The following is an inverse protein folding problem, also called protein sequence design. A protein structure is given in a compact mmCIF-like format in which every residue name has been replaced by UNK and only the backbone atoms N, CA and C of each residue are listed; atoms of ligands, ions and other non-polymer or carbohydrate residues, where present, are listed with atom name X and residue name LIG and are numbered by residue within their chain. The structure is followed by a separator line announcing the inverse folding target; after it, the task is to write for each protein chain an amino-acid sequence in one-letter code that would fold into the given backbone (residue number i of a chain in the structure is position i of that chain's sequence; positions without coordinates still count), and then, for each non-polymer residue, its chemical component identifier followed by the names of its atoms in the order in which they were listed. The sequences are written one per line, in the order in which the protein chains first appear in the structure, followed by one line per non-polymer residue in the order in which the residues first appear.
data_IF_552389765645
#
_entry.id   IF_552389765645
#
_cell.length_a   1.000
_cell.length_b   1.000
_cell.length_c   1.000
_cell.angle_alpha   90.00
_cell.angle_beta   90.00
_cell.angle_gamma   90.00
#
_symmetry.space_group_name_H-M   'P 1'
#
loop_
_entity.id
_entity.type
_entity.pdbx_description
1 polymer ?
#
# COMPACT_ATOMS: atom_id res chain seq x y z
N UNK A 1 -52.36 -2.55 6.74
CA UNK A 1 -51.26 -1.84 7.35
C UNK A 1 -50.34 -1.24 6.06
N UNK A 2 -50.90 -0.17 5.59
CA UNK A 2 -49.47 0.52 4.52
C UNK A 2 -48.10 0.85 5.65
N UNK A 3 -47.26 -0.38 5.56
CA UNK A 3 -46.31 0.68 5.86
C UNK A 3 -45.33 1.82 5.00
N UNK A 4 -45.48 2.78 5.71
CA UNK A 4 -44.70 3.98 5.34
C UNK A 4 -43.72 3.99 4.49
N UNK A 5 -43.34 3.60 3.17
CA UNK A 5 -42.18 3.55 2.64
C UNK A 5 -41.44 4.86 2.94
N UNK A 6 -40.13 4.52 3.49
CA UNK A 6 -39.29 5.57 4.50
C UNK A 6 -38.20 6.48 3.21
N UNK A 7 -38.59 7.78 3.21
CA UNK A 7 -37.78 7.88 1.76
C UNK A 7 -36.31 7.73 2.13
N UNK A 8 -35.40 7.47 0.88
CA UNK A 8 -34.41 7.44 0.64
C UNK A 8 -33.39 8.26 1.56
N UNK A 9 -32.29 8.25 1.84
CA UNK A 9 -31.24 9.10 2.78
C UNK A 9 -30.23 9.36 1.03
N UNK A 10 -29.76 10.89 1.20
CA UNK A 10 -29.58 11.41 -0.01
C UNK A 10 -27.96 10.63 0.08
N UNK A 11 -27.60 10.27 -1.23
CA UNK A 11 -26.13 9.68 -1.44
C UNK A 11 -25.52 10.78 -2.22
N UNK A 12 -24.31 11.11 -1.86
CA UNK A 12 -23.30 11.57 -2.31
C UNK A 12 -22.02 10.76 -2.96
N UNK A 13 -22.69 11.08 -4.26
CA UNK A 13 -21.75 9.76 -5.57
C UNK A 13 -21.05 10.61 -6.30
N UNK A 14 -20.52 11.60 -6.35
CA UNK A 14 -19.90 12.74 -7.28
C UNK A 14 -18.75 13.62 -6.25
N UNK A 15 -18.14 12.57 -5.64
CA UNK A 15 -16.96 12.97 -4.71
C UNK A 15 -15.81 12.49 -5.73
N UNK A 16 -14.97 13.71 -6.16
CA UNK A 16 -14.13 13.65 -7.43
C UNK A 16 -12.81 13.70 -6.56
N UNK A 17 -11.99 13.09 -7.37
CA UNK A 17 -10.16 12.80 -6.76
C UNK A 17 -9.86 13.75 -5.94
N UNK A 18 -10.05 15.29 -6.55
CA UNK A 18 -9.79 16.36 -6.01
C UNK A 18 -10.62 16.74 -4.68
N UNK A 19 -11.65 16.13 -4.31
CA UNK A 19 -12.09 16.03 -3.11
C UNK A 19 -11.92 15.52 -1.68
N UNK A 20 -11.16 14.15 -2.23
CA UNK A 20 -10.87 13.46 -1.38
C UNK A 20 -9.40 13.78 -1.08
N UNK A 21 -8.71 14.31 -1.93
CA UNK A 21 -7.20 14.74 -1.79
C UNK A 21 -7.23 16.16 -1.34
N UNK A 22 -7.45 17.28 -1.74
CA UNK A 22 -7.40 18.61 -1.34
C UNK A 22 -8.44 19.30 -0.93
N UNK A 23 -9.78 18.75 -1.23
CA UNK A 23 -10.68 19.63 -0.30
C UNK A 23 -11.10 19.12 0.90
N UNK A 24 -11.03 17.77 1.41
CA UNK A 24 -11.58 17.18 2.37
C UNK A 24 -10.09 16.73 3.21
N UNK A 25 -10.16 17.28 4.97
CA UNK A 25 -9.01 17.36 5.92
C UNK A 25 -9.63 15.92 6.43
N UNK A 26 -8.85 14.64 5.05
CA UNK A 26 -8.35 13.30 5.64
C UNK A 26 -7.78 13.39 7.03
N UNK A 27 -8.51 12.86 7.88
CA UNK A 27 -7.73 12.28 9.30
C UNK A 27 -6.48 11.60 9.15
N UNK A 28 -5.14 11.41 9.97
CA UNK A 28 -4.03 10.45 9.70
C UNK A 28 -4.80 9.11 9.94
N UNK A 29 -5.26 8.29 10.22
CA UNK A 29 -5.77 7.28 10.22
C UNK A 29 -6.43 6.84 8.86
N UNK A 30 -7.12 7.43 7.99
CA UNK A 30 -7.47 7.08 6.98
C UNK A 30 -6.27 7.62 5.38
N UNK A 31 -5.49 8.21 5.87
CA UNK A 31 -4.36 8.58 5.03
C UNK A 31 -3.44 7.72 5.15
N UNK A 32 -3.34 6.90 6.35
CA UNK A 32 -2.47 5.67 6.51
C UNK A 32 -3.01 4.31 6.13
N UNK A 33 -4.02 4.24 6.07
CA UNK A 33 -5.00 2.92 5.54
C UNK A 33 -5.42 2.84 4.16
N UNK A 34 -4.87 4.25 3.37
CA UNK A 34 -4.75 4.65 1.50
C UNK A 34 -3.30 4.02 1.63
N UNK A 35 -2.69 4.46 2.28
CA UNK A 35 -1.12 4.27 1.72
C UNK A 35 -1.05 2.49 2.24
N UNK A 36 -1.66 2.33 3.23
CA UNK A 36 -1.32 0.71 2.96
C UNK A 36 -1.52 -0.15 2.24
N UNK A 37 -2.66 0.20 1.12
CA UNK A 37 -3.72 -0.62 0.00
C UNK A 37 -2.88 0.14 -1.06
N UNK A 38 -2.06 1.15 -1.16
CA UNK A 38 -1.31 1.28 -2.18
C UNK A 38 -0.02 0.62 -2.26
N UNK A 39 0.73 0.23 -1.13
CA UNK A 39 1.98 -0.04 -1.05
C UNK A 39 1.48 -1.48 -1.19
N UNK A 40 0.15 -2.11 -0.74
CA UNK A 40 0.41 -3.89 -1.48
C UNK A 40 0.17 -3.35 -2.73
N UNK A 41 -0.54 -2.74 -3.00
CA UNK A 41 -0.65 -3.13 -4.57
C UNK A 41 0.28 -2.52 -5.83
N UNK A 42 1.19 -1.92 -5.24
CA UNK A 42 2.87 -1.61 -5.83
C UNK A 42 3.65 -2.95 -5.45
N UNK A 43 3.89 -3.45 -4.33
CA UNK A 43 4.38 -4.43 -4.14
C UNK A 43 4.05 -5.87 -4.70
N UNK A 44 2.77 -5.82 -5.04
CA UNK A 44 2.12 -7.33 -5.89
C UNK A 44 2.45 -7.01 -7.37
N UNK A 45 2.33 -5.48 -8.10
CA UNK A 45 2.76 -5.18 -9.35
C UNK A 45 4.15 -5.90 -9.80
N UNK A 46 5.16 -5.57 -8.46
CA UNK A 46 6.64 -5.42 -8.59
C UNK A 46 6.99 -7.12 -8.47
N UNK A 47 6.15 -7.51 -7.51
CA UNK A 47 6.27 -9.01 -7.30
C UNK A 47 7.16 -9.84 -7.95
N UNK A 48 7.23 -9.93 -9.70
CA UNK A 48 7.91 -10.54 -10.33
C UNK A 48 9.23 -9.81 -11.07
N UNK A 49 9.43 -8.66 -10.80
CA UNK A 49 10.26 -7.81 -10.67
C UNK A 49 11.65 -7.73 -9.39
N UNK A 50 10.71 -8.13 -8.54
CA UNK A 50 11.89 -8.50 -7.24
C UNK A 50 12.20 -9.76 -7.62
N UNK A 51 11.65 -10.72 -7.42
CA UNK A 51 11.65 -12.20 -7.94
C UNK A 51 12.99 -12.27 -9.40
N UNK A 52 13.20 -11.64 -10.10
CA UNK A 52 13.81 -11.51 -11.14
C UNK A 52 15.32 -10.83 -10.52
N UNK A 53 15.48 -9.98 -9.91
CA UNK A 53 16.36 -9.32 -8.89
C UNK A 53 17.00 -10.11 -7.91
N UNK A 54 15.78 -11.04 -7.39
CA UNK A 54 16.41 -11.85 -5.94
C UNK A 54 16.60 -13.14 -7.06
N UNK A 55 16.73 -13.98 -8.16
CA UNK A 55 16.61 -14.94 -8.47
C UNK A 55 18.35 -14.62 -9.53
N UNK A 56 18.69 -13.47 -10.18
CA UNK A 56 19.92 -13.18 -10.57
C UNK A 56 21.40 -12.71 -9.42
N UNK A 57 20.28 -12.64 -7.75
CA UNK A 57 21.55 -12.44 -6.72
C UNK A 57 21.84 -13.55 -6.24
N UNK A 58 21.36 -15.39 -6.80
CA UNK A 58 21.57 -16.28 -6.68
C UNK A 58 22.29 -17.53 -7.79
N UNK A 59 21.95 -16.82 -9.02
CA UNK A 59 22.04 -18.20 -9.47
C UNK A 59 23.68 -18.45 -10.25
N UNK A 60 24.76 -17.65 -10.38
CA UNK A 60 25.86 -17.58 -10.47
C UNK A 60 26.80 -16.26 -10.38
N UNK A 61 28.22 -16.24 -10.27
CA UNK A 61 28.61 -15.73 -10.30
C UNK A 61 28.67 -14.14 -11.36
N UNK A 62 28.52 -14.96 -13.06
CA UNK A 62 28.32 -14.27 -13.47
C UNK A 62 26.60 -13.30 -13.79
N UNK A 63 25.81 -14.48 -13.20
CA UNK A 63 24.22 -13.31 -12.75
C UNK A 63 24.56 -12.51 -11.55
N UNK A 64 25.17 -12.57 -10.74
CA UNK A 64 25.60 -11.69 -9.71
C UNK A 64 26.41 -10.47 -10.65
N UNK A 65 27.25 -10.39 -11.42
CA UNK A 65 27.59 -9.37 -12.06
C UNK A 65 26.21 -8.69 -12.46
N UNK A 66 26.08 -9.22 -13.63
CA UNK A 66 24.67 -8.58 -13.94
C UNK A 66 24.08 -7.51 -13.25
N UNK A 67 23.51 -8.61 -11.96
CA UNK A 67 22.65 -7.77 -10.42
C UNK A 67 23.38 -6.86 -10.39
N UNK A 68 24.58 -6.92 -10.27
CA UNK A 68 25.95 -5.21 -9.49
C UNK A 68 25.47 -4.31 -10.52
N UNK A 69 25.50 -4.67 -11.89
CA UNK A 69 25.27 -3.56 -12.86
C UNK A 69 24.21 -3.27 -13.01
N UNK A 70 23.19 -3.78 -13.23
CA UNK A 70 21.62 -3.56 -13.11
C UNK A 70 21.69 -2.53 -11.65
N UNK A 71 21.06 -2.73 -10.44
CA UNK A 71 21.68 -2.49 -9.54
C UNK A 71 22.20 -0.59 -9.22
N UNK A 72 23.71 -0.85 -10.61
CA UNK A 72 24.33 0.52 -10.13
C UNK A 72 23.83 1.54 -10.58
N UNK A 73 22.82 1.80 -11.37
CA UNK A 73 21.99 2.43 -12.52
C UNK A 73 21.09 3.10 -11.36
N UNK A 74 20.89 4.47 -11.27
CA UNK A 74 20.58 4.92 -10.34
C UNK A 74 18.88 5.51 -10.50
N UNK A 75 18.35 5.27 -11.74
CA UNK A 75 17.10 5.03 -11.12
C UNK A 75 16.26 3.18 -10.83
N UNK A 76 17.16 2.47 -10.96
CA UNK A 76 16.51 1.35 -10.69
C UNK A 76 17.04 1.71 -9.18
N UNK A 77 18.38 1.85 -8.14
CA UNK A 77 18.36 2.19 -7.01
C UNK A 77 17.15 3.14 -6.55
N UNK A 78 16.43 3.99 -7.05
CA UNK A 78 14.94 4.66 -6.62
C UNK A 78 13.88 3.75 -6.65
N UNK A 79 13.89 3.31 -7.41
CA UNK A 79 12.87 2.18 -7.33
C UNK A 79 12.98 1.10 -6.73
N UNK A 80 14.12 0.70 -5.82
CA UNK A 80 14.33 -0.38 -5.16
C UNK A 80 13.58 0.07 -3.49
N UNK A 81 14.73 1.43 -3.58
CA UNK A 81 14.43 2.47 -2.08
C UNK A 81 13.13 2.70 -2.08
N UNK A 82 11.97 2.55 -2.79
CA UNK A 82 10.71 2.98 -2.98
C UNK A 82 10.10 1.67 -2.76
N UNK A 83 10.14 0.41 -3.16
CA UNK A 83 9.84 -1.21 -2.87
C UNK A 83 10.05 -1.21 -1.99
N UNK A 84 11.62 -1.12 -1.23
CA UNK A 84 12.12 -1.32 -0.13
C UNK A 84 11.09 -0.30 0.87
N UNK A 85 10.62 0.81 1.40
CA UNK A 85 9.74 2.04 1.79
C UNK A 85 8.30 1.01 1.62
N UNK A 86 7.82 0.41 0.71
CA UNK A 86 6.56 0.54 0.15
C UNK A 86 6.32 -1.09 1.20
N UNK A 87 7.29 -2.03 1.03
CA UNK A 87 7.11 -3.01 1.98
C UNK A 87 7.50 -2.52 3.73
N UNK A 88 8.37 -2.15 3.80
CA UNK A 88 7.70 -1.73 5.23
C UNK A 88 6.54 -1.18 5.85
N UNK A 89 6.47 0.07 4.96
CA UNK A 89 5.28 0.89 5.18
C UNK A 89 3.90 -0.21 5.20
N UNK A 90 3.74 -1.11 4.30
CA UNK A 90 2.76 -2.19 4.25
C UNK A 90 2.75 -3.16 5.66
N UNK A 91 4.19 -3.77 5.59
CA UNK A 91 4.35 -4.61 6.87
C UNK A 91 3.78 -4.07 8.14
N UNK A 92 4.47 -2.52 8.88
CA UNK A 92 4.28 -2.09 9.66
C UNK A 92 2.67 -1.80 10.10
N UNK A 93 1.71 -1.29 8.82
CA UNK A 93 0.76 -0.95 9.11
C UNK A 93 -0.09 -2.35 8.95
N UNK A 94 0.17 -3.34 8.41
CA UNK A 94 -0.43 -4.68 8.56
C UNK A 94 -0.28 -5.26 9.74
N UNK A 95 0.94 -4.99 10.69
CA UNK A 95 1.07 -5.44 11.82
C UNK A 95 -0.04 -4.61 13.18
N UNK A 96 -0.61 -3.38 12.84
CA UNK A 96 -1.38 -2.55 13.35
C UNK A 96 -2.47 -2.67 13.16
N UNK A 97 -2.83 -3.32 11.85
CA UNK A 97 -4.09 -3.83 11.49
C UNK A 97 -4.18 -5.23 12.54
N UNK A 98 -3.53 -6.66 12.69
CA UNK A 98 -3.84 -7.18 13.16
C UNK A 98 -4.08 -6.93 14.66
N UNK A 99 -3.41 -6.17 15.07
CA UNK A 99 -3.08 -5.74 16.75
C UNK A 99 -4.39 -5.71 17.03
N UNK A 100 -5.21 -4.57 16.48
CA UNK A 100 -6.46 -3.82 16.77
C UNK A 100 -7.32 -5.30 16.12
N UNK A 101 -7.09 -5.85 15.53
CA UNK A 101 -8.67 -7.02 15.11
C UNK A 101 -8.51 -7.67 16.53
N UNK A 102 -7.01 -8.19 17.20
CA UNK A 102 -6.84 -9.16 18.11
C UNK A 102 -7.19 -8.09 19.62
N UNK A 103 -6.84 -6.98 19.69
CA UNK A 103 -7.16 -6.34 20.84
C UNK A 103 -8.21 -5.09 20.64
N UNK A 104 -9.69 -5.33 20.70
CA UNK A 104 -10.19 -4.31 20.44
C UNK A 104 -10.70 -3.41 21.04
N UNK A 105 -10.09 -3.48 22.67
CA UNK A 105 -10.28 -2.43 23.85
C UNK A 105 -8.78 -1.08 23.33
N UNK A 106 -8.04 -1.66 22.49
CA UNK A 106 -7.13 -0.86 22.31
C UNK A 106 -7.17 0.52 21.35
N UNK A 107 -8.62 0.41 21.14
CA UNK A 107 -9.47 1.13 19.99
C UNK A 107 -10.83 1.48 20.50
N UNK A 108 -11.68 0.78 20.70
CA UNK A 108 -12.93 1.51 22.14
C UNK A 108 -12.41 2.51 23.24
N UNK A 109 -12.94 3.39 22.79
CA UNK A 109 -13.01 4.42 24.23
C UNK A 109 -14.32 4.60 24.57
#
# INVERSE_FOLDING_TARGET
MTDAVRKPRPEYRNIGFGDITMNYRLPLAAKLSILHRVSGALLFLFLPFLLFLFDQSLTSELSFEVFKAFLSNIVVKLIVLVLSWAFFHHFCAGIRHLLMDVNHDAVSK
#
